data_IF_358162747264
#
_entry.id   IF_358162747264
#
_cell.length_a   1.000
_cell.length_b   1.000
_cell.length_c   1.000
_cell.angle_alpha   90.00
_cell.angle_beta   90.00
_cell.angle_gamma   90.00
#
_symmetry.space_group_name_H-M   'P 1'
#
loop_
_entity.id
_entity.type
_entity.pdbx_description
1 polymer ?
#
# COMPACT_ATOMS: atom_id res chain seq x y z
N UNK A 1 13.36 13.85 2.09
CA UNK A 1 14.79 12.88 2.46
C UNK A 1 15.37 13.57 4.23
N UNK A 2 15.13 14.43 4.84
CA UNK A 2 15.75 14.96 5.98
C UNK A 2 15.12 14.04 7.21
N UNK A 3 13.75 13.30 6.90
CA UNK A 3 13.07 12.29 7.81
C UNK A 3 13.27 11.12 7.64
N UNK A 4 13.80 10.50 6.71
CA UNK A 4 14.78 9.68 6.67
C UNK A 4 16.15 9.53 7.33
N UNK A 5 16.90 10.50 7.31
CA UNK A 5 17.78 11.18 7.48
C UNK A 5 17.99 10.81 9.41
N UNK A 6 16.77 11.39 9.57
CA UNK A 6 16.59 11.42 11.32
C UNK A 6 16.02 10.08 11.57
N UNK A 7 15.41 8.94 11.11
CA UNK A 7 15.20 7.80 11.57
C UNK A 7 16.15 6.89 11.41
N UNK A 8 17.60 7.15 10.44
CA UNK A 8 18.30 6.67 10.38
C UNK A 8 19.38 6.71 11.56
N UNK A 9 19.88 7.86 11.85
CA UNK A 9 20.40 8.77 12.37
C UNK A 9 20.37 8.14 14.35
N UNK A 10 18.58 7.92 14.58
CA UNK A 10 18.21 7.43 15.35
C UNK A 10 17.89 5.89 15.91
N UNK A 11 17.97 5.39 14.46
CA UNK A 11 18.28 3.73 14.29
C UNK A 11 19.70 3.71 14.92
N UNK A 12 20.65 4.32 14.41
CA UNK A 12 22.33 3.55 14.48
C UNK A 12 22.88 4.42 16.03
N UNK A 13 21.95 5.13 16.79
CA UNK A 13 22.27 5.84 18.08
C UNK A 13 21.82 4.39 18.95
N UNK A 14 20.54 4.04 18.65
CA UNK A 14 19.92 3.33 19.72
C UNK A 14 20.21 1.60 19.47
N UNK A 15 21.00 1.82 18.38
CA UNK A 15 21.60 0.33 18.01
C UNK A 15 22.64 0.29 19.10
N UNK A 16 23.58 1.13 18.37
CA UNK A 16 24.99 1.53 19.26
C UNK A 16 25.03 1.37 20.87
N UNK A 17 23.77 2.04 22.13
CA UNK A 17 23.37 1.71 22.72
C UNK A 17 22.89 0.67 23.19
N UNK A 18 22.44 -0.02 22.11
CA UNK A 18 21.86 -1.82 22.35
C UNK A 18 23.19 -2.32 22.75
N UNK A 19 24.38 -2.13 21.96
CA UNK A 19 25.15 -2.92 21.35
C UNK A 19 26.40 -2.82 22.44
N UNK A 20 26.18 -1.45 23.01
CA UNK A 20 27.16 -1.28 24.48
C UNK A 20 26.39 -2.08 25.70
N UNK A 21 25.16 -2.22 25.69
CA UNK A 21 24.46 -2.59 27.13
C UNK A 21 24.76 -4.41 26.84
N UNK A 22 24.07 -5.26 25.74
CA UNK A 22 24.34 -6.25 25.61
C UNK A 22 24.50 -6.76 24.15
N UNK A 23 25.81 -7.08 23.50
CA UNK A 23 26.41 -7.49 21.92
C UNK A 23 25.74 -8.96 21.81
N UNK A 24 25.32 -9.52 22.15
CA UNK A 24 25.13 -10.79 22.23
C UNK A 24 23.39 -10.59 22.05
N UNK A 25 23.10 -10.15 22.53
CA UNK A 25 21.18 -9.90 22.03
C UNK A 25 20.97 -8.92 21.09
N UNK A 26 22.18 -7.94 21.03
CA UNK A 26 21.72 -7.21 19.92
C UNK A 26 22.18 -7.41 18.95
N UNK A 27 23.25 -8.72 18.62
CA UNK A 27 23.96 -9.63 17.42
C UNK A 27 22.95 -10.52 17.01
N UNK A 28 21.90 -11.33 18.17
CA UNK A 28 20.90 -12.13 17.55
C UNK A 28 19.62 -11.51 17.23
N UNK A 29 19.36 -9.87 17.68
CA UNK A 29 18.32 -9.18 16.69
C UNK A 29 18.45 -8.75 15.65
N UNK A 30 19.79 -8.57 15.45
CA UNK A 30 20.31 -7.91 13.75
C UNK A 30 20.39 -9.09 12.97
N UNK A 31 20.70 -10.26 12.86
CA UNK A 31 20.67 -11.28 12.52
C UNK A 31 19.29 -12.03 12.35
N UNK A 32 18.19 -11.52 13.40
CA UNK A 32 17.05 -12.17 12.95
C UNK A 32 16.39 -10.99 12.04
N UNK A 33 16.52 -9.92 12.25
CA UNK A 33 16.10 -8.43 11.38
C UNK A 33 16.97 -8.74 9.81
N UNK A 34 17.95 -9.29 9.47
CA UNK A 34 18.37 -9.78 8.60
C UNK A 34 17.97 -10.67 7.74
N UNK A 35 17.76 -11.76 8.77
CA UNK A 35 17.00 -13.31 7.91
C UNK A 35 15.48 -12.62 7.74
N UNK A 36 14.72 -11.85 8.31
CA UNK A 36 13.18 -11.21 7.84
C UNK A 36 13.31 -10.45 6.59
N UNK A 37 14.45 -9.92 6.38
CA UNK A 37 14.56 -8.84 5.44
C UNK A 37 14.88 -9.68 4.17
N UNK A 38 16.02 -10.49 3.99
CA UNK A 38 16.19 -11.66 3.07
C UNK A 38 14.86 -12.64 2.55
N UNK A 39 13.81 -12.97 3.36
CA UNK A 39 12.81 -13.78 3.19
C UNK A 39 11.59 -12.48 2.32
N UNK A 40 11.79 -11.35 2.57
CA UNK A 40 11.22 -10.53 2.32
C UNK A 40 11.61 -9.64 0.86
N UNK A 41 13.02 -9.45 0.64
CA UNK A 41 13.44 -9.13 -0.31
C UNK A 41 12.96 -9.67 -1.99
N UNK A 42 12.93 -11.05 -1.59
CA UNK A 42 12.02 -11.70 -3.67
C UNK A 42 11.03 -11.24 -3.70
N UNK A 43 10.22 -11.04 -2.95
CA UNK A 43 8.84 -10.87 -3.01
C UNK A 43 8.57 -9.17 -3.29
N UNK A 44 9.68 -8.77 -2.75
CA UNK A 44 9.55 -7.19 -2.82
C UNK A 44 10.61 -6.63 -4.06
N UNK A 45 11.29 -7.75 -4.91
CA UNK A 45 11.71 -7.24 -6.00
C UNK A 45 11.32 -7.65 -6.93
N UNK A 46 10.43 -9.03 -6.72
CA UNK A 46 9.22 -9.21 -7.82
C UNK A 46 8.54 -8.17 -8.32
N UNK A 47 7.56 -7.97 -7.17
CA UNK A 47 6.55 -6.41 -7.47
C UNK A 47 6.80 -5.29 -7.62
N UNK A 48 8.04 -5.26 -7.30
CA UNK A 48 9.02 -3.76 -7.74
C UNK A 48 9.18 -4.07 -9.44
N UNK A 49 9.36 -5.14 -9.79
CA UNK A 49 9.64 -5.63 -11.59
C UNK A 49 8.35 -5.42 -12.07
N UNK A 50 7.38 -6.41 -11.32
CA UNK A 50 6.14 -6.24 -11.89
C UNK A 50 5.35 -4.85 -12.59
N UNK A 51 5.53 -4.26 -11.09
CA UNK A 51 4.59 -3.05 -11.19
C UNK A 51 5.82 -1.95 -12.16
N UNK A 52 6.66 -1.94 -12.47
CA UNK A 52 7.86 -1.54 -13.45
C UNK A 52 7.49 -1.66 -14.51
N UNK A 53 7.33 -3.15 -15.16
CA UNK A 53 6.99 -4.02 -16.67
C UNK A 53 5.51 -3.39 -16.82
N UNK A 54 3.97 -3.51 -15.60
CA UNK A 54 3.27 -2.82 -15.79
C UNK A 54 2.98 -1.43 -16.37
N UNK A 55 3.84 -0.63 -16.14
CA UNK A 55 4.04 1.18 -16.07
C UNK A 55 4.58 1.15 -17.54
N UNK A 56 5.51 0.01 -17.42
CA UNK A 56 5.91 0.19 -19.30
C UNK A 56 4.93 -0.45 -20.21
N UNK A 57 3.73 -0.64 -20.08
CA UNK A 57 2.67 -1.65 -21.06
C UNK A 57 1.78 -0.36 -20.32
N UNK A 58 1.46 -0.07 -19.67
CA UNK A 58 0.13 0.60 -19.10
C UNK A 58 1.09 1.67 -19.28
N UNK A 59 1.00 2.65 -20.78
CA UNK A 59 1.64 4.40 -20.87
C UNK A 59 1.06 4.98 -19.84
N UNK A 60 1.58 6.24 -19.84
CA UNK A 60 0.83 7.14 -18.95
C UNK A 60 -0.73 8.01 -19.37
N UNK A 61 -0.64 7.77 -20.93
CA UNK A 61 -1.89 8.29 -21.28
C UNK A 61 -3.25 7.34 -20.95
N UNK A 62 -2.72 6.22 -21.32
CA UNK A 62 -3.60 4.88 -20.71
C UNK A 62 -4.25 5.13 -18.84
N UNK A 63 -2.79 5.08 -18.28
CA UNK A 63 -3.37 5.30 -16.98
C UNK A 63 -4.59 6.66 -16.49
N UNK A 64 -4.08 7.69 -17.05
CA UNK A 64 -4.63 9.12 -17.06
C UNK A 64 -5.73 9.21 -17.74
N UNK A 65 -6.14 8.05 -18.80
CA UNK A 65 -7.54 7.94 -19.08
C UNK A 65 -8.33 7.23 -18.18
N UNK A 66 -8.25 5.96 -17.52
CA UNK A 66 -8.63 5.86 -16.85
C UNK A 66 -8.64 6.27 -15.17
N UNK A 67 -7.45 6.56 -14.76
CA UNK A 67 -7.54 6.90 -13.59
C UNK A 67 -6.82 8.82 -13.25
N UNK A 68 -6.66 9.01 -14.35
CA UNK A 68 -6.15 10.58 -14.54
C UNK A 68 -7.05 11.52 -13.54
N UNK A 69 -6.40 12.70 -13.14
CA UNK A 69 -7.28 13.70 -13.04
C UNK A 69 -8.36 14.30 -13.38
N UNK A 70 -8.62 13.86 -14.75
CA UNK A 70 -10.25 14.18 -15.43
C UNK A 70 -10.85 13.02 -15.53
N UNK A 71 -10.63 12.21 -14.90
CA UNK A 71 -11.39 11.04 -14.75
C UNK A 71 -12.48 10.65 -13.57
N UNK A 72 -12.43 12.00 -13.16
CA UNK A 72 -13.55 12.56 -11.89
C UNK A 72 -14.00 11.55 -11.38
N UNK A 73 -15.24 11.63 -10.67
CA UNK A 73 -15.86 10.45 -10.14
C UNK A 73 -15.97 9.02 -10.49
N UNK A 74 -15.65 8.67 -11.91
CA UNK A 74 -15.99 7.64 -12.21
C UNK A 74 -14.44 6.94 -12.44
N UNK A 75 -13.57 7.56 -12.16
CA UNK A 75 -11.61 7.22 -11.60
C UNK A 75 -11.78 6.96 -10.62
N UNK A 76 -12.34 7.27 -9.34
CA UNK A 76 -12.66 6.92 -8.00
C UNK A 76 -13.23 5.27 -7.92
N UNK A 77 -14.12 5.17 -8.99
CA UNK A 77 -15.03 4.00 -9.07
C UNK A 77 -14.17 3.29 -8.99
N UNK A 78 -13.90 3.33 -10.17
CA UNK A 78 -12.95 2.04 -11.64
C UNK A 78 -11.88 1.72 -10.40
N UNK A 79 -10.83 2.98 -9.71
CA UNK A 79 -10.04 2.71 -8.84
C UNK A 79 -10.53 1.99 -7.35
N UNK A 80 -11.89 2.48 -6.79
CA UNK A 80 -12.13 1.34 -5.43
C UNK A 80 -12.32 -0.37 -6.06
N UNK A 81 -13.41 -0.44 -7.46
CA UNK A 81 -13.15 -1.60 -7.73
C UNK A 81 -11.93 -2.30 -7.84
N UNK A 82 -11.03 -1.90 -9.00
CA UNK A 82 -9.46 -2.58 -8.70
C UNK A 82 -8.95 -2.88 -7.42
N UNK A 83 -9.06 -2.13 -6.48
CA UNK A 83 -8.03 -2.48 -5.21
C UNK A 83 -9.08 -3.39 -4.40
N UNK A 84 -10.30 -3.56 -4.66
CA UNK A 84 -10.91 -4.34 -4.15
C UNK A 84 -10.56 -5.78 -4.19
N UNK A 85 -9.83 -6.08 -5.70
CA UNK A 85 -9.72 -7.32 -6.32
C UNK A 85 -8.52 -7.52 -5.83
N UNK A 86 -8.06 -6.44 -5.98
CA UNK A 86 -6.08 -6.60 -5.73
C UNK A 86 -6.10 -7.30 -4.60
N UNK A 87 -5.03 -8.18 -4.27
CA UNK A 87 -4.16 -8.04 -3.30
C UNK A 87 -2.91 -7.51 -2.77
N UNK A 88 -2.20 -6.64 -2.38
CA UNK A 88 -0.72 -6.13 -2.90
C UNK A 88 -0.57 -6.01 -1.23
N UNK A 89 0.58 -6.96 -0.81
CA UNK A 89 1.27 -6.26 0.52
C UNK A 89 1.57 -4.75 0.55
N UNK A 90 1.13 -3.79 1.87
CA UNK A 90 1.17 -2.55 2.07
C UNK A 90 2.46 -1.93 1.64
N UNK A 91 3.80 -2.74 1.57
CA UNK A 91 4.87 -1.74 1.36
C UNK A 91 4.94 -1.41 -0.04
N UNK A 92 4.56 -2.24 -0.84
CA UNK A 92 4.60 -1.84 -2.21
C UNK A 92 3.52 -1.02 -2.56
N UNK A 93 2.31 -0.43 -1.87
CA UNK A 93 1.30 -0.28 -2.34
C UNK A 93 1.79 1.51 -2.09
N UNK A 94 2.07 2.13 -1.10
CA UNK A 94 2.83 3.30 -1.35
C UNK A 94 3.79 3.96 -2.49
N UNK A 95 5.25 3.07 -2.64
CA UNK A 95 5.72 3.50 -3.80
C UNK A 95 4.93 3.27 -5.26
N UNK A 96 3.83 2.48 -5.26
CA UNK A 96 2.79 2.19 -6.32
C UNK A 96 1.75 3.36 -6.63
N UNK A 97 1.32 4.16 -5.53
CA UNK A 97 0.64 5.21 -5.27
C UNK A 97 1.44 6.36 -6.05
N UNK A 98 2.60 6.76 -5.16
CA UNK A 98 3.41 7.45 -5.63
C UNK A 98 3.70 7.76 -7.07
N UNK A 99 4.48 6.84 -7.64
CA UNK A 99 4.31 6.33 -9.57
C UNK A 99 3.13 6.64 -9.94
N UNK A 100 1.93 6.58 -9.43
CA UNK A 100 0.72 6.24 -10.49
C UNK A 100 0.69 8.09 -10.65
N UNK A 101 0.97 8.47 -9.17
CA UNK A 101 0.39 10.35 -9.02
C UNK A 101 1.69 10.64 -10.13
N UNK A 102 2.68 10.09 -10.05
CA UNK A 102 3.91 11.15 -10.77
C UNK A 102 3.59 11.03 -12.16
N UNK A 103 2.70 9.77 -12.65
CA UNK A 103 2.25 9.75 -14.24
C UNK A 103 0.81 10.20 -14.08
N UNK A 104 0.38 11.01 -14.06
CA UNK A 104 -1.00 12.08 -14.20
C UNK A 104 -1.87 11.16 -13.31
N UNK A 105 -1.96 10.45 -12.44
CA UNK A 105 -3.40 10.01 -12.10
C UNK A 105 -3.73 10.48 -10.56
N UNK A 106 -4.99 10.92 -10.87
CA UNK A 106 -5.70 12.09 -9.73
C UNK A 106 -5.17 11.78 -8.47
N UNK A 107 -5.11 12.42 -7.07
CA UNK A 107 -4.80 12.07 -6.10
C UNK A 107 -6.02 11.40 -5.26
N UNK A 108 -7.44 11.60 -5.81
CA UNK A 108 -8.68 11.14 -5.02
C UNK A 108 -8.41 9.75 -5.54
N UNK A 109 -8.45 9.27 -7.07
CA UNK A 109 -8.46 8.02 -7.37
C UNK A 109 -7.71 7.20 -6.84
N UNK A 110 -6.34 7.16 -6.79
CA UNK A 110 -5.36 6.85 -5.96
C UNK A 110 -5.51 6.71 -4.55
N UNK A 111 -6.06 7.57 -3.66
CA UNK A 111 -6.19 7.39 -2.50
C UNK A 111 -7.87 6.21 -2.28
N UNK A 112 -8.94 6.10 -2.62
CA UNK A 112 -9.24 4.94 -3.61
C UNK A 112 -8.62 3.83 -3.97
N UNK A 113 -7.72 3.98 -5.22
CA UNK A 113 -7.18 2.81 -5.13
C UNK A 113 -6.26 1.79 -3.99
N UNK A 114 -5.86 2.88 -2.90
CA UNK A 114 -4.54 2.71 -2.22
C UNK A 114 -5.59 2.28 -1.00
N UNK A 115 -6.44 3.01 -0.66
CA UNK A 115 -7.47 2.04 0.73
C UNK A 115 -8.79 1.07 0.54
N UNK A 116 -8.36 0.37 -0.85
CA UNK A 116 -9.79 -0.28 -1.29
C UNK A 116 -8.44 -1.61 -1.22
N UNK A 117 -7.39 -1.16 -1.75
CA UNK A 117 -6.48 -2.63 -1.61
C UNK A 117 -6.14 -3.21 -0.47
N UNK A 118 -6.05 -1.93 0.79
CA UNK A 118 -5.71 -2.93 1.60
C UNK A 118 -6.74 -3.50 2.70
N UNK A 119 -8.09 -2.14 2.20
CA UNK A 119 -9.47 -2.51 3.05
C UNK A 119 -10.27 -3.59 2.87
N UNK A 120 -10.58 -3.88 2.27
CA UNK A 120 -11.45 -4.34 1.04
C UNK A 120 -10.59 -5.76 0.85
N UNK A 121 -11.37 -6.95 0.77
CA UNK A 121 -11.17 -8.08 0.97
C UNK A 121 -11.70 -9.25 0.28
N UNK A 122 -12.15 -9.08 -0.69
CA UNK A 122 -13.27 -10.03 -1.71
C UNK A 122 -12.71 -11.50 -2.07
N UNK A 123 -10.94 -10.95 -1.85
CA UNK A 123 -10.60 -12.32 -1.78
C UNK A 123 -10.47 -12.93 -1.03
N UNK A 124 -10.34 -12.31 0.15
CA UNK A 124 -9.94 -13.34 1.89
C UNK A 124 -11.62 -13.27 1.93
N UNK A 125 -13.17 -13.29 1.44
CA UNK A 125 -14.17 -13.00 1.86
C UNK A 125 -14.54 -14.82 2.17
N UNK A 126 -13.89 -15.87 1.51
CA UNK A 126 -14.52 -16.76 1.92
C UNK A 126 -14.04 -17.46 3.25
N UNK A 127 -12.89 -16.76 3.68
CA UNK A 127 -11.63 -17.07 4.85
C UNK A 127 -12.31 -16.51 5.72
N UNK A 128 -12.48 -15.01 5.63
CA UNK A 128 -13.34 -14.75 6.80
C UNK A 128 -14.33 -14.73 7.21
N UNK A 129 -15.10 -15.25 5.81
CA UNK A 129 -16.50 -16.03 6.21
C UNK A 129 -17.00 -17.73 7.04
N UNK A 130 -15.56 -17.98 7.27
CA UNK A 130 -15.68 -19.40 7.73
C UNK A 130 -14.91 -18.85 9.11
N UNK A 131 -14.05 -17.85 9.33
CA UNK A 131 -13.78 -17.74 10.22
C UNK A 131 -14.48 -17.09 11.79
N UNK A 132 -15.27 -15.89 11.50
CA UNK A 132 -16.24 -14.94 11.71
C UNK A 132 -17.72 -15.58 11.34
N UNK A 133 -18.40 -15.71 10.65
CA UNK A 133 -19.37 -15.87 10.35
C UNK A 133 -19.91 -14.72 8.88
N UNK A 134 -20.51 -15.06 8.38
CA UNK A 134 -21.40 -13.96 6.54
C UNK A 134 -21.53 -13.28 6.99
N UNK A 135 -22.56 -12.64 7.81
CA UNK A 135 -23.09 -11.37 8.53
C UNK A 135 -21.55 -10.88 8.83
N UNK A 136 -20.81 -10.59 9.34
CA UNK A 136 -19.20 -9.82 9.83
C UNK A 136 -18.71 -9.69 8.50
N UNK A 137 -18.53 -10.65 7.66
CA UNK A 137 -17.54 -10.69 6.65
C UNK A 137 -18.05 -9.93 5.69
N UNK A 138 -19.50 -9.90 5.04
CA UNK A 138 -20.16 -8.76 4.41
C UNK A 138 -19.93 -7.06 4.85
N UNK A 139 -20.72 -7.36 6.49
CA UNK A 139 -20.69 -6.01 7.34
C UNK A 139 -18.96 -5.47 7.28
N UNK A 140 -17.96 -6.31 7.44
CA UNK A 140 -16.65 -5.11 7.35
C UNK A 140 -16.14 -4.76 5.72
N UNK A 141 -16.14 -6.10 4.71
CA UNK A 141 -16.00 -5.48 3.37
C UNK A 141 -16.84 -4.14 2.78
N UNK A 142 -18.12 -4.54 4.09
CA UNK A 142 -19.13 -2.87 3.18
C UNK A 142 -18.26 -1.70 3.77
N UNK A 143 -18.93 -1.95 5.18
CA UNK A 143 -17.85 -0.81 5.59
C UNK A 143 -16.36 -0.38 4.92
N UNK A 144 -15.50 -1.19 4.92
CA UNK A 144 -14.30 -0.79 4.44
C UNK A 144 -14.32 -0.05 3.19
N UNK A 145 -15.01 -0.67 2.29
CA UNK A 145 -15.52 0.33 1.09
C UNK A 145 -15.53 1.25 1.13
N UNK A 146 -16.91 1.63 1.77
CA UNK A 146 -17.61 3.11 2.30
C UNK A 146 -16.54 3.69 2.97
N UNK A 147 -15.44 3.30 4.19
CA UNK A 147 -14.34 3.91 4.60
C UNK A 147 -13.46 4.31 3.43
N UNK A 148 -13.02 3.46 2.40
CA UNK A 148 -12.43 4.07 1.36
C UNK A 148 -12.69 5.17 0.34
N UNK A 149 -14.32 4.88 -0.05
CA UNK A 149 -14.70 5.68 -0.98
C UNK A 149 -14.98 7.15 -0.07
N UNK A 150 -14.73 7.59 1.08
CA UNK A 150 -15.57 8.79 2.30
C UNK A 150 -13.90 9.13 2.33
N UNK A 151 -12.77 8.53 2.64
CA UNK A 151 -11.14 8.93 2.23
C UNK A 151 -11.47 9.45 1.18
N UNK A 152 -11.44 8.93 -0.13
CA UNK A 152 -10.68 9.59 -1.32
C UNK A 152 -11.74 10.51 -1.36
N UNK A 153 -12.96 11.06 -0.86
CA UNK A 153 -13.79 12.10 -1.08
C UNK A 153 -13.05 12.99 -0.33
N UNK A 154 -12.74 12.80 0.87
CA UNK A 154 -12.30 14.02 1.84
C UNK A 154 -10.65 14.23 0.87
N UNK A 155 -9.91 13.37 0.02
CA UNK A 155 -9.07 13.74 -0.30
C UNK A 155 -9.24 14.49 -1.68
N UNK A 156 -10.15 14.37 -2.50
CA UNK A 156 -10.91 15.21 -3.17
C UNK A 156 -11.43 16.95 -2.80
N UNK A 157 -11.96 16.48 -1.65
CA UNK A 157 -12.50 18.46 -1.23
C UNK A 157 -11.07 19.10 -0.56
N UNK A 158 -9.79 18.48 -0.19
CA UNK A 158 -9.06 19.42 0.61
C UNK A 158 -7.95 19.39 -0.87
N UNK A 159 -7.69 18.30 -1.44
CA UNK A 159 -6.66 18.90 -2.31
C UNK A 159 -6.84 19.23 -4.11
N UNK A 160 -8.06 19.22 -4.09
CA UNK A 160 -8.26 19.67 -5.45
C UNK A 160 -9.10 20.59 -5.36
#
# INVERSE_FOLDING_TARGET
>A
MINGVILYTLAIILTGISFMKDRNKTKDALLKSWKMFRNLLPAMLSIMLFVGLSLSILTPSFISSIIGEQSGFLGVVYSAILGSVALIPSFVVFPLGNTLVQHGAGLPQVAALMSTLMAVGITTMPMEQKMFGRSFAYARNASALLMSLLFSYIIWVVMV
#
